data_IF_738048499185
#
_entry.id   IF_738048499185
#
_cell.length_a   1.000
_cell.length_b   1.000
_cell.length_c   1.000
_cell.angle_alpha   90.00
_cell.angle_beta   90.00
_cell.angle_gamma   90.00
#
_symmetry.space_group_name_H-M   'P 1'
#
loop_
_entity.id
_entity.type
_entity.pdbx_description
1 polymer ?
#
# COMPACT_ATOMS: atom_id res chain seq x y z
N UNK A 1 -31.03 6.16 4.96
CA UNK A 1 -30.47 5.59 3.69
C UNK A 1 -29.23 5.97 3.31
N UNK A 2 -28.13 5.53 3.29
CA UNK A 2 -26.91 5.99 2.42
C UNK A 2 -26.75 5.59 1.25
N UNK A 3 -26.89 6.23 0.18
CA UNK A 3 -26.58 6.26 -1.13
C UNK A 3 -24.71 5.57 -1.19
N UNK A 4 -24.40 4.22 -1.47
CA UNK A 4 -23.11 4.35 -1.44
C UNK A 4 -22.74 4.65 -3.02
N UNK A 5 -22.30 5.78 -3.43
CA UNK A 5 -21.97 6.66 -4.14
C UNK A 5 -20.70 5.70 -4.59
N UNK A 6 -20.59 4.61 -5.60
CA UNK A 6 -19.06 4.04 -6.08
C UNK A 6 -18.39 5.04 -6.66
N UNK A 7 -17.84 6.03 -6.28
CA UNK A 7 -17.19 6.64 -6.67
C UNK A 7 -15.77 5.90 -6.98
N UNK A 8 -15.53 5.75 -8.41
CA UNK A 8 -14.43 5.02 -9.26
C UNK A 8 -13.16 6.17 -8.36
N UNK A 9 -12.66 5.28 -8.02
CA UNK A 9 -10.69 5.89 -7.19
C UNK A 9 -10.63 6.15 -8.76
N UNK A 10 -9.86 7.19 -9.22
CA UNK A 10 -9.12 6.44 -10.53
C UNK A 10 -7.53 7.67 -10.09
N UNK A 11 -6.74 7.25 -9.85
CA UNK A 11 -5.08 8.52 -10.09
C UNK A 11 -4.72 8.71 -11.41
N UNK A 12 -4.45 9.80 -11.67
CA UNK A 12 -3.72 9.83 -13.13
C UNK A 12 -2.26 10.61 -12.48
N UNK A 13 -1.12 9.68 -13.07
CA UNK A 13 0.10 10.41 -12.30
C UNK A 13 1.28 9.82 -13.61
N UNK A 14 1.39 10.80 -14.59
CA UNK A 14 2.57 10.71 -15.31
C UNK A 14 2.37 9.79 -16.23
N UNK A 15 1.39 9.59 -16.70
CA UNK A 15 0.59 9.21 -18.16
C UNK A 15 -0.06 7.73 -17.85
N UNK A 16 0.17 7.70 -16.22
CA UNK A 16 -0.39 6.07 -15.54
C UNK A 16 -2.03 6.52 -15.06
N UNK A 17 -2.54 5.82 -15.46
CA UNK A 17 -4.07 5.43 -15.02
C UNK A 17 -3.55 4.29 -14.02
N UNK A 18 -4.04 4.47 -12.47
CA UNK A 18 -4.59 3.48 -11.12
C UNK A 18 -5.63 4.30 -11.03
N UNK A 19 -6.29 2.90 -10.93
CA UNK A 19 -7.69 2.20 -10.51
C UNK A 19 -7.97 1.23 -9.39
N UNK A 20 -9.37 1.03 -8.71
CA UNK A 20 -9.30 -0.29 -8.10
C UNK A 20 -9.73 -1.12 -9.28
N UNK A 21 -8.82 -2.29 -9.28
CA UNK A 21 -9.38 -3.94 -9.92
C UNK A 21 -10.79 -4.82 -9.00
N UNK A 22 -11.61 -4.32 -10.22
CA UNK A 22 -12.58 -4.97 -9.31
C UNK A 22 -13.62 -6.64 -10.10
N UNK A 23 -12.73 -7.07 -11.59
CA UNK A 23 -13.27 -7.84 -12.26
C UNK A 23 -12.59 -8.98 -11.72
N UNK A 24 -13.78 -9.91 -11.74
CA UNK A 24 -13.27 -10.93 -11.52
C UNK A 24 -12.11 -12.45 -12.31
N UNK A 25 -11.95 -11.92 -13.82
CA UNK A 25 -11.14 -12.12 -14.21
C UNK A 25 -9.73 -11.75 -14.34
N UNK A 26 -8.88 -12.43 -13.67
CA UNK A 26 -7.39 -12.19 -13.63
C UNK A 26 -6.57 -12.34 -15.75
N UNK A 27 -7.26 -12.50 -15.89
CA UNK A 27 -6.58 -12.82 -17.40
C UNK A 27 -5.70 -11.92 -18.09
N UNK A 28 -6.17 -10.41 -17.74
CA UNK A 28 -5.63 -9.35 -18.38
C UNK A 28 -4.58 -9.06 -17.28
N UNK A 29 -4.24 -9.48 -16.38
CA UNK A 29 -3.23 -9.40 -15.62
C UNK A 29 -2.33 -10.16 -15.82
N UNK A 30 -2.45 -11.54 -16.25
CA UNK A 30 -1.50 -12.66 -16.83
C UNK A 30 0.24 -12.11 -17.26
N UNK A 31 -0.14 -11.64 -18.41
CA UNK A 31 1.45 -10.83 -18.77
C UNK A 31 2.43 -9.67 -17.60
N UNK A 32 1.76 -9.31 -17.02
CA UNK A 32 2.46 -8.78 -15.82
C UNK A 32 2.85 -9.72 -14.43
N UNK A 33 1.89 -10.79 -14.46
CA UNK A 33 2.11 -11.54 -13.09
C UNK A 33 3.15 -12.65 -13.47
N UNK A 34 3.22 -13.05 -15.35
CA UNK A 34 4.28 -14.39 -15.40
C UNK A 34 5.62 -13.53 -15.55
N UNK A 35 6.00 -12.09 -15.53
CA UNK A 35 7.40 -11.54 -15.30
C UNK A 35 7.68 -11.84 -13.93
N UNK A 36 6.68 -11.26 -12.85
CA UNK A 36 7.14 -11.48 -11.64
C UNK A 36 7.36 -12.84 -11.09
N UNK A 37 6.47 -14.04 -11.87
CA UNK A 37 6.71 -15.09 -11.44
C UNK A 37 6.67 -16.70 -12.63
N UNK A 38 8.27 -15.68 -12.90
CA UNK A 38 8.50 -16.12 -14.10
C UNK A 38 8.62 -18.58 -13.90
N UNK A 39 8.42 -19.16 -12.59
CA UNK A 39 9.22 -19.92 -12.28
C UNK A 39 8.01 -20.31 -11.85
N UNK A 40 6.38 -19.80 -11.82
CA UNK A 40 5.34 -20.58 -11.65
C UNK A 40 4.81 -20.86 -12.79
N UNK A 41 3.84 -22.02 -12.60
CA UNK A 41 3.27 -22.88 -13.95
C UNK A 41 1.51 -21.35 -13.60
N UNK A 42 0.85 -21.30 -14.64
CA UNK A 42 -0.31 -20.41 -15.24
C UNK A 42 -1.18 -20.91 -13.68
N UNK A 43 -1.55 -21.87 -13.69
CA UNK A 43 -2.48 -22.47 -12.96
C UNK A 43 -1.96 -21.78 -10.90
N UNK A 44 -0.67 -22.13 -10.66
CA UNK A 44 -0.43 -21.85 -9.46
C UNK A 44 -0.40 -20.09 -9.35
N UNK A 45 -0.21 -18.81 -10.57
CA UNK A 45 -0.46 -17.57 -10.47
C UNK A 45 -1.69 -17.56 -10.22
N UNK A 46 -2.68 -18.10 -10.91
CA UNK A 46 -4.38 -18.03 -11.06
C UNK A 46 -4.70 -18.53 -9.66
N UNK A 47 -4.12 -19.68 -9.11
CA UNK A 47 -4.51 -20.08 -7.30
C UNK A 47 -3.83 -18.81 -6.31
N UNK A 48 -3.02 -18.39 -6.53
CA UNK A 48 -2.69 -17.35 -5.96
C UNK A 48 -3.20 -15.99 -5.80
N UNK A 49 -3.43 -15.67 -7.16
CA UNK A 49 -4.47 -14.56 -7.38
C UNK A 49 -5.73 -14.52 -7.06
N UNK A 50 -6.31 -15.63 -7.06
CA UNK A 50 -7.70 -15.75 -6.66
C UNK A 50 -7.67 -15.78 -5.17
N UNK A 51 -6.81 -16.63 -4.24
CA UNK A 51 -6.03 -16.40 -2.85
C UNK A 51 -6.26 -14.38 -2.46
N UNK A 52 -5.56 -14.19 -3.32
CA UNK A 52 -5.07 -12.63 -3.19
C UNK A 52 -6.11 -11.75 -3.04
N UNK A 53 -6.82 -12.31 -4.28
CA UNK A 53 -8.39 -10.92 -4.65
C UNK A 53 -9.23 -11.41 -3.81
N UNK A 54 -9.68 -12.78 -3.31
CA UNK A 54 -10.36 -13.14 -2.18
C UNK A 54 -10.07 -12.39 -0.34
N UNK A 55 -9.27 -12.50 -0.66
CA UNK A 55 -8.39 -11.96 0.94
C UNK A 55 -8.58 -10.67 0.70
N UNK A 56 -8.25 -9.66 -0.16
CA UNK A 56 -8.24 -8.48 -0.73
C UNK A 56 -9.63 -7.65 -0.67
N UNK A 57 -10.42 -8.73 -1.02
CA UNK A 57 -11.74 -8.14 -1.41
C UNK A 57 -12.96 -7.79 0.16
N UNK A 58 -12.21 -8.93 1.42
CA UNK A 58 -12.92 -8.88 2.32
C UNK A 58 -12.27 -7.37 3.83
N UNK A 59 -10.96 -7.47 2.91
CA UNK A 59 -10.58 -6.43 4.41
C UNK A 59 -9.78 -5.25 3.54
N UNK A 60 -9.45 -5.25 2.21
CA UNK A 60 -8.50 -4.63 1.41
C UNK A 60 -8.71 -4.41 -0.68
N UNK A 61 -7.94 -4.57 -1.39
CA UNK A 61 -8.13 -4.04 -2.51
C UNK A 61 -6.75 -4.69 -2.76
N UNK A 62 -6.89 -4.41 -4.63
CA UNK A 62 -6.44 -4.59 -5.42
C UNK A 62 -6.08 -3.12 -6.64
N UNK A 63 -5.19 -2.53 -6.60
CA UNK A 63 -5.15 -1.42 -7.29
C UNK A 63 -3.80 -2.17 -8.69
N UNK A 64 -4.74 -1.82 -10.12
CA UNK A 64 -3.87 -1.92 -11.49
C UNK A 64 -3.53 -0.02 -11.65
N UNK A 65 -2.09 -0.14 -12.03
CA UNK A 65 -1.26 0.66 -13.09
C UNK A 65 -2.06 0.38 -14.63
N UNK A 66 -2.47 1.10 -15.71
CA UNK A 66 -2.56 1.47 -16.64
C UNK A 66 -1.56 2.35 -17.73
N UNK A 67 -0.91 2.44 -18.67
CA UNK A 67 -0.35 3.18 -19.83
C UNK A 67 -1.37 3.51 -20.31
N UNK A 68 -0.74 4.57 -21.34
CA UNK A 68 -1.52 5.32 -22.30
C UNK A 68 -2.20 4.15 -23.51
N UNK A 69 -1.28 3.19 -24.09
CA UNK A 69 -2.38 1.65 -24.71
C UNK A 69 -3.09 0.67 -23.52
N UNK A 70 -3.01 1.33 -22.55
CA UNK A 70 -4.58 0.22 -21.85
C UNK A 70 -3.85 -0.84 -21.38
N UNK A 71 -2.37 -1.28 -21.48
CA UNK A 71 -2.17 -2.87 -20.74
C UNK A 71 -1.17 -2.09 -19.31
N UNK A 72 -1.91 -3.45 -18.52
CA UNK A 72 -1.22 -3.25 -17.30
C UNK A 72 -0.11 -3.00 -17.30
N UNK A 73 0.50 -2.16 -16.11
CA UNK A 73 1.87 -2.38 -15.97
C UNK A 73 2.58 -2.78 -14.66
N UNK A 74 1.13 -2.37 -14.05
CA UNK A 74 1.55 -2.68 -12.32
C UNK A 74 0.49 -2.96 -11.61
N UNK A 75 0.65 -3.52 -10.37
CA UNK A 75 -0.67 -3.99 -9.40
C UNK A 75 0.25 -3.77 -8.16
N UNK A 76 -0.71 -3.41 -7.20
CA UNK A 76 -0.52 -3.75 -5.65
C UNK A 76 -1.78 -4.45 -5.37
N UNK A 77 -1.52 -5.05 -3.89
CA UNK A 77 -2.50 -5.72 -3.39
C UNK A 77 -2.08 -5.27 -1.89
N UNK A 78 -3.42 -4.63 -1.23
CA UNK A 78 -3.31 -4.10 0.16
C UNK A 78 -4.30 -4.46 1.19
N UNK A 79 -4.25 -5.06 2.34
CA UNK A 79 -4.93 -5.36 3.46
C UNK A 79 -5.37 -3.97 4.30
N UNK A 80 -6.98 -4.07 5.16
CA UNK A 80 -6.72 -3.34 6.41
C UNK A 80 -6.76 -3.59 7.65
N UNK A 81 -5.28 -3.63 8.32
CA UNK A 81 -5.64 -3.79 9.76
C UNK A 81 -5.61 -3.15 10.39
N UNK A 82 -6.12 -3.75 11.92
CA UNK A 82 -6.10 -2.87 13.33
C UNK A 82 -5.46 -3.42 13.96
N UNK A 83 -3.78 -2.65 14.61
CA UNK A 83 -3.38 -3.47 15.65
C UNK A 83 -3.04 -2.27 16.72
N UNK A 84 -2.74 -3.13 17.75
CA UNK A 84 -2.88 -2.13 19.02
C UNK A 84 -1.17 -1.84 19.40
N UNK A 85 -1.34 -0.77 19.77
CA UNK A 85 0.17 0.28 20.65
C UNK A 85 0.78 -1.12 21.03
N UNK A 86 0.80 -1.77 21.81
CA UNK A 86 1.85 -2.80 22.45
C UNK A 86 2.19 -3.95 21.39
N UNK A 87 1.75 -4.07 20.01
CA UNK A 87 2.43 -4.73 18.74
C UNK A 87 3.19 -3.90 18.31
N UNK A 88 2.97 -2.76 18.05
CA UNK A 88 3.72 -1.31 17.52
C UNK A 88 4.87 -1.54 17.71
N UNK A 89 6.41 -1.75 17.50
CA UNK A 89 7.85 -1.99 17.99
C UNK A 89 8.50 -1.01 17.71
N UNK A 90 7.30 0.12 16.68
CA UNK A 90 8.01 1.70 16.04
C UNK A 90 7.79 2.57 17.62
N UNK A 91 6.98 2.50 18.60
CA UNK A 91 6.68 3.58 19.37
C UNK A 91 7.05 2.92 20.82
N UNK A 92 8.03 1.86 20.87
CA UNK A 92 8.40 1.55 22.24
C UNK A 92 9.61 2.53 22.13
N UNK A 93 10.22 2.98 21.75
CA UNK A 93 11.71 4.05 22.09
C UNK A 93 11.30 5.41 22.44
N UNK A 94 10.19 5.69 22.86
CA UNK A 94 9.53 7.16 23.13
C UNK A 94 9.08 7.28 24.75
N UNK A 95 9.73 7.29 25.72
CA UNK A 95 9.40 7.63 27.11
C UNK A 95 8.37 7.65 27.48
N UNK A 96 7.64 6.71 28.26
CA UNK A 96 7.33 7.33 29.04
C UNK A 96 6.75 5.79 29.80
N UNK A 97 7.64 4.83 31.03
CA UNK A 97 7.42 3.64 32.10
C UNK A 97 6.05 4.35 32.59
N UNK A 98 4.64 4.58 32.00
CA UNK A 98 4.04 5.20 33.02
C UNK A 98 2.75 4.64 31.82
N UNK A 99 2.10 5.21 30.97
CA UNK A 99 0.49 4.99 30.37
C UNK A 99 0.77 4.18 29.13
N UNK A 100 0.67 2.57 29.64
CA UNK A 100 0.63 1.68 28.40
C UNK A 100 -1.13 2.19 27.80
N UNK A 101 -1.07 3.14 26.93
CA UNK A 101 -2.70 3.99 26.18
C UNK A 101 -2.62 2.35 25.32
N UNK A 102 -3.83 1.36 25.37
CA UNK A 102 -4.02 0.76 24.26
C UNK A 102 -4.65 1.20 23.06
N UNK A 103 -3.82 2.13 22.60
CA UNK A 103 -4.03 2.28 21.28
C UNK A 103 -4.44 1.72 20.28
N UNK A 104 -5.61 2.03 19.27
CA UNK A 104 -5.59 0.91 18.26
C UNK A 104 -5.13 1.73 16.70
N UNK A 105 -4.54 1.45 16.10
CA UNK A 105 -4.03 2.12 14.81
C UNK A 105 -4.27 2.01 13.54
N UNK A 106 -5.11 2.04 12.98
CA UNK A 106 -5.76 1.81 11.25
C UNK A 106 -4.66 1.96 10.33
N UNK A 107 -4.50 0.71 9.59
CA UNK A 107 -3.10 0.65 8.91
C UNK A 107 -3.35 -0.07 7.71
N UNK A 108 -3.00 0.58 6.35
CA UNK A 108 -2.98 -0.23 5.45
C UNK A 108 -1.46 -0.35 5.02
N UNK A 109 -1.57 -2.02 4.79
CA UNK A 109 -0.83 -3.03 5.11
C UNK A 109 -0.41 -3.36 2.84
N UNK A 110 0.64 -2.83 2.66
CA UNK A 110 1.03 -3.07 1.30
C UNK A 110 1.36 -4.84 1.22
N UNK A 111 0.70 -6.03 0.94
CA UNK A 111 1.02 -7.01 1.03
C UNK A 111 1.62 -7.25 -0.02
N UNK A 112 1.55 -6.95 -1.36
CA UNK A 112 2.19 -6.76 -2.39
C UNK A 112 2.41 -5.51 -3.46
N UNK A 113 3.52 -5.38 -4.32
CA UNK A 113 3.77 -4.43 -5.11
C UNK A 113 4.24 -5.28 -6.39
N UNK A 114 3.81 -5.25 -7.87
CA UNK A 114 4.20 -5.67 -8.69
C UNK A 114 4.27 -4.24 -9.94
N UNK A 115 5.44 -4.36 -10.31
CA UNK A 115 5.46 -3.28 -11.31
C UNK A 115 6.36 -3.69 -12.50
N UNK A 116 6.30 -3.67 -13.35
CA UNK A 116 7.23 -4.19 -15.15
C UNK A 116 8.05 -3.51 -14.91
N UNK A 117 8.88 -4.65 -15.05
CA UNK A 117 10.22 -4.29 -15.09
C UNK A 117 10.40 -3.95 -16.67
N UNK A 118 9.81 -3.71 -18.30
CA UNK A 118 10.30 -3.35 -19.13
C UNK A 118 10.49 -1.80 -19.60
N UNK A 119 9.61 -1.24 -18.58
CA UNK A 119 9.50 0.51 -19.17
C UNK A 119 9.25 1.48 -17.97
N UNK A 120 9.32 2.06 -17.32
CA UNK A 120 9.00 2.85 -16.42
C UNK A 120 8.95 2.36 -14.93
N UNK A 121 9.39 1.26 -14.31
CA UNK A 121 9.10 0.29 -13.12
C UNK A 121 9.70 1.25 -12.40
N UNK A 122 10.33 2.10 -11.89
CA UNK A 122 10.33 3.31 -10.81
C UNK A 122 8.78 3.88 -11.16
N UNK A 123 8.51 4.68 -12.42
CA UNK A 123 7.51 5.59 -12.04
C UNK A 123 6.12 4.78 -11.87
N UNK A 124 5.72 3.31 -12.29
CA UNK A 124 4.70 2.56 -11.96
C UNK A 124 4.79 2.17 -10.54
N UNK A 125 5.94 1.55 -9.79
CA UNK A 125 6.00 1.40 -8.71
C UNK A 125 5.83 2.96 -7.78
N UNK A 126 6.16 3.83 -8.27
CA UNK A 126 6.08 5.45 -7.09
C UNK A 126 4.57 5.29 -7.27
N UNK A 127 3.48 5.67 -8.47
CA UNK A 127 2.34 5.92 -8.94
C UNK A 127 1.80 4.85 -7.80
N UNK A 128 1.74 3.18 -8.25
CA UNK A 128 1.01 2.68 -6.78
C UNK A 128 1.27 2.99 -5.54
N UNK A 129 2.46 3.40 -4.69
CA UNK A 129 2.88 3.56 -3.83
C UNK A 129 1.78 4.71 -3.66
N UNK A 130 1.93 6.20 -3.79
CA UNK A 130 1.23 7.63 -4.45
C UNK A 130 -0.53 6.69 -3.99
N UNK A 131 -1.12 6.05 -5.37
CA UNK A 131 -2.28 5.59 -5.03
C UNK A 131 -2.90 5.19 -3.82
N UNK A 132 -2.13 4.41 -3.06
CA UNK A 132 -1.63 3.75 -1.97
C UNK A 132 -2.12 4.65 -0.68
N UNK A 133 -1.00 5.12 -0.64
CA UNK A 133 -1.04 6.14 0.77
C UNK A 133 -2.70 7.19 0.36
N UNK A 134 -2.99 7.67 -0.77
CA UNK A 134 -4.28 8.45 -1.08
C UNK A 134 -5.46 7.81 -0.82
N UNK A 135 -5.56 6.64 -1.10
CA UNK A 135 -6.40 5.61 -0.58
C UNK A 135 -6.26 5.30 1.23
N UNK A 136 -5.14 5.29 1.83
CA UNK A 136 -5.07 5.16 3.04
C UNK A 136 -5.55 6.48 4.00
N UNK A 137 -5.26 7.32 3.25
CA UNK A 137 -5.71 9.20 3.95
C UNK A 137 -6.99 9.44 3.89
N UNK A 138 -7.70 8.33 2.32
CA UNK A 138 -9.16 8.46 2.40
C UNK A 138 -10.01 7.94 3.73
N UNK A 139 -9.34 6.63 3.89
CA UNK A 139 -10.28 5.76 4.79
C UNK A 139 -9.65 6.11 6.14
N UNK A 140 -8.89 7.13 6.06
CA UNK A 140 -8.40 7.88 7.45
C UNK A 140 -7.36 6.71 8.24
N UNK A 141 -6.52 6.05 7.84
CA UNK A 141 -5.50 5.28 8.42
C UNK A 141 -4.61 6.09 9.16
N UNK A 142 -4.19 6.07 10.21
CA UNK A 142 -2.61 6.22 10.47
C UNK A 142 -1.51 6.17 9.97
N UNK A 143 -1.53 4.95 9.38
CA UNK A 143 0.08 4.27 8.45
C UNK A 143 -0.39 3.87 7.45
N UNK A 144 0.37 3.84 6.55
CA UNK A 144 1.12 2.41 5.32
C UNK A 144 1.99 1.78 5.93
N UNK A 145 2.35 1.04 6.00
CA UNK A 145 2.88 -0.25 6.15
C UNK A 145 3.42 -0.75 4.63
N UNK A 146 4.67 -0.73 4.39
CA UNK A 146 5.41 -1.18 3.24
C UNK A 146 5.80 -2.37 3.25
N UNK A 147 5.95 -2.86 1.61
CA UNK A 147 6.52 -3.90 1.86
C UNK A 147 8.12 -4.61 1.63
N UNK A 148 8.96 -5.36 2.38
CA UNK A 148 9.89 -5.68 1.92
C UNK A 148 9.93 -5.46 0.67
N UNK A 149 10.89 -3.95 0.11
CA UNK A 149 11.40 -3.84 -1.67
C UNK A 149 12.92 -3.66 -1.11
N UNK A 150 13.10 -3.64 -2.50
CA UNK A 150 14.46 -3.63 -2.89
C UNK A 150 15.52 -1.80 -3.18
N UNK A 151 16.62 -2.45 -2.26
CA UNK A 151 16.91 -0.90 -2.00
C UNK A 151 17.12 0.22 -2.77
N UNK A 152 16.95 0.37 -3.81
CA UNK A 152 16.71 1.08 -4.95
C UNK A 152 15.16 1.42 -5.21
N UNK A 153 14.53 0.91 -5.13
CA UNK A 153 12.89 1.22 -5.16
C UNK A 153 12.33 1.85 -3.95
N UNK A 154 13.08 1.10 -2.67
CA UNK A 154 13.13 1.94 -1.35
C UNK A 154 13.61 3.23 -1.56
N UNK A 155 14.61 3.74 -2.19
CA UNK A 155 15.55 5.05 -2.14
C UNK A 155 14.42 5.85 -2.52
N UNK A 156 13.57 5.77 -3.65
CA UNK A 156 12.56 6.94 -4.37
C UNK A 156 11.39 6.79 -3.38
N UNK A 157 11.05 5.78 -2.48
CA UNK A 157 9.80 5.82 -1.54
C UNK A 157 10.28 6.93 -0.53
N UNK A 158 11.71 6.79 0.57
CA UNK A 158 12.32 7.94 1.38
C UNK A 158 12.57 9.12 0.80
N UNK A 159 13.26 8.98 -0.55
CA UNK A 159 12.79 10.46 -1.26
C UNK A 159 11.65 11.54 -0.77
N UNK A 160 10.82 10.75 -1.16
CA UNK A 160 9.14 11.30 -1.09
C UNK A 160 8.50 11.78 0.31
N UNK A 161 8.72 10.69 0.97
CA UNK A 161 8.05 10.48 2.16
C UNK A 161 9.46 10.12 3.53
N UNK A 162 10.30 10.37 3.51
CA UNK A 162 11.39 10.42 3.91
C UNK A 162 10.98 11.26 5.39
N UNK A 163 10.17 12.02 5.43
CA UNK A 163 10.17 12.63 7.01
C UNK A 163 9.08 12.17 7.56
N UNK A 164 8.74 11.00 7.48
CA UNK A 164 7.10 10.55 7.30
C UNK A 164 7.61 9.15 7.41
N UNK A 165 8.83 8.36 7.00
CA UNK A 165 8.97 6.82 7.23
C UNK A 165 9.72 7.00 8.60
N UNK A 166 8.87 5.73 9.46
CA UNK A 166 9.61 5.29 10.46
C UNK A 166 10.12 4.00 10.23
N UNK A 167 10.92 3.11 10.43
CA UNK A 167 11.93 2.06 10.73
C UNK A 167 11.14 1.18 11.65
N UNK A 168 10.76 0.18 11.82
CA UNK A 168 10.35 -1.03 12.89
C UNK A 168 11.48 -1.61 12.77
N UNK A 169 11.14 -2.46 14.07
CA UNK A 169 12.15 -3.65 14.31
C UNK A 169 11.86 -4.96 13.53
N UNK A 170 12.46 -5.64 12.87
CA UNK A 170 12.32 -6.61 11.54
C UNK A 170 11.51 -5.97 10.26
N UNK A 171 12.87 -4.96 9.97
CA UNK A 171 12.70 -4.73 8.66
C UNK A 171 11.49 -4.02 8.08
N UNK A 172 10.00 -3.94 8.81
CA UNK A 172 9.32 -3.37 8.53
C UNK A 172 9.53 -1.12 8.34
N UNK A 173 8.71 -0.74 7.17
CA UNK A 173 8.57 0.41 7.25
C UNK A 173 7.63 0.88 6.85
N UNK A 174 6.89 2.14 7.69
CA UNK A 174 5.53 2.62 7.31
C UNK A 174 6.07 4.43 7.30
N UNK A 175 5.03 4.75 6.36
CA UNK A 175 4.74 5.87 6.14
C UNK A 175 4.02 6.74 6.73
N UNK A 176 4.10 7.56 8.14
CA UNK A 176 3.18 8.13 8.80
C UNK A 176 2.04 9.01 8.32
N UNK A 177 0.94 8.70 8.20
CA UNK A 177 -0.07 9.69 7.53
C UNK A 177 -0.82 10.79 8.57
N UNK A 178 -1.05 10.53 9.81
CA UNK A 178 -1.74 11.59 11.00
C UNK A 178 -0.19 12.70 10.94
N UNK A 179 -0.57 13.94 10.87
CA UNK A 179 -0.08 15.05 11.53
C UNK A 179 0.17 14.43 13.04
N UNK A 180 1.60 14.72 13.57
CA UNK A 180 1.68 14.72 14.83
C UNK A 180 0.78 15.17 15.65
N UNK A 181 0.39 14.77 17.13
CA UNK A 181 -0.45 15.44 17.43
C UNK A 181 -0.05 16.27 18.17
N UNK A 182 -0.30 17.88 17.59
CA UNK A 182 0.08 19.02 18.26
C UNK A 182 0.00 19.13 19.54
N UNK A 183 1.63 18.86 19.32
CA UNK A 183 2.19 19.65 21.11
C UNK A 183 1.53 20.97 21.60
N UNK A 184 0.79 20.94 22.16
CA UNK A 184 0.05 22.10 22.40
C UNK A 184 1.24 23.22 23.13
N UNK A 185 2.13 23.97 22.43
CA UNK A 185 3.26 24.99 23.47
C UNK A 185 2.67 25.21 24.79
N UNK A 186 2.65 24.94 25.87
CA UNK A 186 1.99 25.74 27.21
C UNK A 186 3.22 26.52 27.32
N UNK A 187 3.01 27.81 26.69
CA UNK A 187 2.87 29.00 27.22
C UNK A 187 1.87 30.05 26.64
N UNK A 188 1.20 30.09 27.98
CA UNK A 188 0.61 31.04 28.68
C UNK A 188 1.02 31.47 29.86
#
# INVERSE_FOLDING_TARGET
>A
MLTNGNAKMSYTWGGLQVAQYKDKDISPLFPLLEQEFSNWTPNKISSYMDLVITKASDTGGVLVAQNEALYYVGLVVYTLQQIKSEHFDCFTDSKNEGEVLNEVYDILVIENIIASSLILQKQVFMALVEATVKIAKHLSCDYVELPKIDHESFHFVRKKYGPQIEDAKGFRSYITLSSPPNTANPLG
#
